data_IF_688737972893
#
_entry.id   IF_688737972893
#
_cell.length_a   1.000
_cell.length_b   1.000
_cell.length_c   1.000
_cell.angle_alpha   90.00
_cell.angle_beta   90.00
_cell.angle_gamma   90.00
#
_symmetry.space_group_name_H-M   'P 1'
#
loop_
_entity.id
_entity.type
_entity.pdbx_description
1 polymer ?
#
# COMPACT_ATOMS: atom_id res chain seq x y z
N UNK A 1 -16.13 -6.83 2.97
CA UNK A 1 -15.12 -5.99 1.69
C UNK A 1 -13.82 -5.58 2.12
N UNK A 2 -13.17 -5.80 1.75
CA UNK A 2 -11.27 -6.39 1.76
C UNK A 2 -11.50 -4.48 1.81
N UNK A 3 -10.16 -4.32 2.82
CA UNK A 3 -9.77 -3.15 3.02
C UNK A 3 -8.37 -2.88 2.77
N UNK A 4 -8.53 -1.45 1.79
CA UNK A 4 -7.00 -1.03 1.34
C UNK A 4 -6.83 -0.03 1.80
N UNK A 5 -5.68 -0.16 2.67
CA UNK A 5 -4.98 1.45 3.07
C UNK A 5 -3.80 1.39 2.85
N UNK A 6 -4.06 2.89 2.03
CA UNK A 6 -2.92 3.92 1.13
C UNK A 6 -2.28 4.92 2.06
N UNK A 7 -1.07 4.98 2.35
CA UNK A 7 0.04 6.01 2.98
C UNK A 7 0.70 6.83 1.98
N UNK A 8 0.27 8.28 1.75
CA UNK A 8 1.54 8.99 0.40
C UNK A 8 1.15 9.90 1.13
N UNK A 9 2.39 11.09 1.03
CA UNK A 9 1.99 12.95 1.18
C UNK A 9 1.65 13.38 0.16
N UNK A 10 1.45 12.48 -1.15
CA UNK A 10 1.06 13.09 -2.37
C UNK A 10 -0.75 12.72 -2.73
N UNK A 11 -1.51 13.78 -1.76
CA UNK A 11 -2.50 13.83 -1.95
C UNK A 11 -3.39 13.70 -3.46
N UNK A 12 -3.12 14.78 -4.28
CA UNK A 12 -3.21 14.28 -5.98
C UNK A 12 -3.12 12.69 -6.41
N UNK A 13 -2.24 12.15 -5.81
CA UNK A 13 -1.82 10.51 -6.22
C UNK A 13 -3.04 9.62 -5.65
N UNK A 14 -2.56 10.21 -4.13
CA UNK A 14 -3.71 9.34 -3.62
C UNK A 14 -5.44 9.27 -4.02
N UNK A 15 -5.91 10.46 -4.25
CA UNK A 15 -7.12 10.39 -4.74
C UNK A 15 -7.54 9.91 -6.31
N UNK A 16 -6.07 10.36 -7.24
CA UNK A 16 -6.21 9.29 -8.16
C UNK A 16 -6.84 8.21 -8.30
N UNK A 17 -5.87 7.20 -6.82
CA UNK A 17 -5.64 5.67 -7.40
C UNK A 17 -6.77 4.99 -6.24
N UNK A 18 -7.75 6.40 -5.61
CA UNK A 18 -8.67 5.93 -4.75
C UNK A 18 -9.54 6.29 -5.42
N UNK A 19 -9.87 6.78 -6.67
CA UNK A 19 -11.10 6.91 -7.60
C UNK A 19 -10.64 5.88 -8.71
N UNK A 20 -9.20 5.48 -8.88
CA UNK A 20 -9.63 4.56 -9.95
C UNK A 20 -9.50 2.89 -9.19
N UNK A 21 -9.36 2.99 -7.97
CA UNK A 21 -9.87 1.24 -7.40
C UNK A 21 -11.42 1.85 -7.03
N UNK A 22 -11.96 2.67 -6.67
CA UNK A 22 -13.71 2.93 -6.59
C UNK A 22 -14.28 2.42 -7.85
N UNK A 23 -13.32 3.10 -8.96
CA UNK A 23 -14.51 2.82 -10.24
C UNK A 23 -14.70 1.22 -11.04
N UNK A 24 -12.82 0.82 -10.52
CA UNK A 24 -12.93 -0.42 -11.29
C UNK A 24 -13.09 -1.73 -10.20
N UNK A 25 -12.62 -1.02 -9.36
CA UNK A 25 -12.95 -2.39 -7.68
C UNK A 25 -13.88 -2.14 -6.74
N UNK A 26 -15.03 -1.97 -6.94
CA UNK A 26 -16.29 -1.89 -6.43
C UNK A 26 -16.48 -2.52 -5.05
N UNK A 27 -15.88 -3.78 -5.04
CA UNK A 27 -15.98 -4.81 -4.05
C UNK A 27 -14.66 -4.50 -2.55
N UNK A 28 -13.74 -3.48 -2.95
CA UNK A 28 -12.41 -2.94 -2.32
C UNK A 28 -13.16 -1.77 -1.57
N UNK A 29 -12.81 -1.73 -0.17
CA UNK A 29 -12.97 -0.48 0.74
C UNK A 29 -11.40 0.36 0.71
N UNK A 30 -11.31 1.47 0.33
CA UNK A 30 -10.51 2.58 0.03
C UNK A 30 -9.90 3.17 1.41
N UNK A 31 -9.27 3.25 2.11
CA UNK A 31 -8.69 4.47 3.31
C UNK A 31 -7.40 5.16 2.53
N UNK A 32 -7.14 6.30 2.70
CA UNK A 32 -6.17 7.28 2.25
C UNK A 32 -5.87 7.96 3.33
N UNK A 33 -4.42 8.26 3.63
CA UNK A 33 -3.67 8.99 5.00
C UNK A 33 -2.58 9.53 4.26
N UNK A 34 -2.75 10.59 4.08
CA UNK A 34 -1.28 11.71 3.78
C UNK A 34 -0.63 11.84 5.10
N UNK A 35 -0.91 11.39 6.43
CA UNK A 35 0.21 11.66 7.55
C UNK A 35 -0.04 10.26 8.21
N UNK A 36 1.46 10.32 8.48
CA UNK A 36 1.87 8.81 8.99
C UNK A 36 1.18 8.66 10.43
N UNK A 37 0.69 9.54 11.05
CA UNK A 37 -0.09 9.40 12.24
C UNK A 37 -1.37 8.60 12.32
N UNK A 38 -1.97 9.56 11.54
CA UNK A 38 -3.22 9.10 11.00
C UNK A 38 -3.50 7.79 10.38
N UNK A 39 -2.06 6.83 9.83
CA UNK A 39 -1.94 5.63 9.19
C UNK A 39 -2.18 4.68 10.47
N UNK A 40 -1.21 5.07 11.60
CA UNK A 40 -0.73 4.19 12.80
C UNK A 40 -2.05 4.28 13.26
N UNK A 41 -2.86 4.99 13.35
CA UNK A 41 -3.93 5.34 13.95
C UNK A 41 -5.11 4.49 13.35
N UNK A 42 -5.26 4.55 12.04
CA UNK A 42 -6.02 2.89 11.87
C UNK A 42 -5.70 1.99 11.49
N UNK A 43 -4.38 1.41 11.82
CA UNK A 43 -3.96 0.56 11.34
C UNK A 43 -3.83 -0.09 13.03
N UNK A 44 -4.17 0.74 14.17
CA UNK A 44 -4.77 0.40 15.37
C UNK A 44 -6.12 -0.44 15.42
N UNK A 45 -7.17 0.52 14.74
CA UNK A 45 -8.23 0.22 14.94
C UNK A 45 -8.81 -0.90 14.58
N UNK A 46 -8.60 -1.17 12.83
CA UNK A 46 -9.39 -1.70 11.81
C UNK A 46 -8.67 -2.59 11.27
N UNK A 47 -8.86 -4.04 10.90
CA UNK A 47 -8.14 -5.00 9.84
C UNK A 47 -8.02 -4.30 8.80
N UNK A 48 -6.97 -4.25 8.32
CA UNK A 48 -6.56 -3.75 6.90
C UNK A 48 -5.97 -5.04 6.23
N UNK A 49 -6.41 -5.25 4.98
CA UNK A 49 -5.83 -6.58 3.83
C UNK A 49 -4.61 -6.32 3.03
N UNK A 50 -5.01 -5.13 2.79
CA UNK A 50 -3.80 -5.01 1.79
C UNK A 50 -3.00 -3.62 2.60
N UNK A 51 -1.74 -3.22 2.68
CA UNK A 51 -1.22 -1.54 2.69
C UNK A 51 -0.27 -1.15 1.71
N UNK A 52 -0.28 -0.19 0.91
CA UNK A 52 0.27 0.26 0.25
C UNK A 52 0.87 1.93 0.89
N UNK A 53 1.91 1.76 1.10
CA UNK A 53 2.65 2.96 2.18
C UNK A 53 4.37 3.20 0.69
N UNK A 54 4.09 4.68 0.55
CA UNK A 54 5.42 5.26 0.28
C UNK A 54 6.62 5.67 1.31
N UNK A 55 7.23 5.22 0.60
CA UNK A 55 8.93 5.01 0.94
C UNK A 55 9.40 6.88 1.46
N UNK A 56 9.15 7.73 0.30
CA UNK A 56 9.65 8.67 0.54
C UNK A 56 8.82 9.78 1.18
N UNK A 57 8.77 9.89 2.17
CA UNK A 57 7.71 11.00 3.43
C UNK A 57 8.52 11.58 4.72
N UNK A 58 8.50 12.78 4.16
CA UNK A 58 9.42 14.01 4.32
C UNK A 58 9.59 14.07 6.07
N UNK A 59 8.26 13.31 6.75
CA UNK A 59 8.13 13.48 8.21
C UNK A 59 8.77 12.24 9.34
N UNK A 60 8.42 11.32 8.36
CA UNK A 60 8.24 9.57 9.19
C UNK A 60 8.77 8.30 7.97
N UNK A 61 9.98 7.98 7.78
CA UNK A 61 10.68 6.65 6.48
C UNK A 61 8.96 6.14 6.46
N UNK A 62 8.68 5.64 5.76
CA UNK A 62 7.41 4.12 5.18
C UNK A 62 8.19 2.60 5.96
N UNK A 63 9.42 2.87 6.36
CA UNK A 63 10.13 1.66 6.39
C UNK A 63 9.36 1.98 8.62
N UNK A 64 8.79 2.77 9.37
CA UNK A 64 8.37 2.91 10.38
C UNK A 64 6.82 2.42 10.54
N UNK A 65 6.26 2.57 9.20
CA UNK A 65 4.75 2.18 9.10
C UNK A 65 5.15 1.19 8.83
N UNK A 66 5.60 0.45 8.03
CA UNK A 66 6.23 -0.94 7.79
C UNK A 66 6.22 -1.52 9.07
N UNK A 67 7.18 -1.63 10.17
CA UNK A 67 7.72 -2.17 10.64
C UNK A 67 6.69 -1.92 12.19
N UNK A 68 5.87 -1.10 12.19
CA UNK A 68 4.48 -0.88 12.82
C UNK A 68 3.54 -2.16 12.76
N UNK A 69 3.34 -1.88 11.18
CA UNK A 69 2.44 -2.49 10.81
C UNK A 69 2.51 -4.65 11.41
N UNK A 70 3.80 -4.35 10.86
CA UNK A 70 4.24 -6.17 11.41
C UNK A 70 4.35 -6.59 12.90
N UNK A 71 4.58 -5.27 13.66
CA UNK A 71 4.59 -5.68 15.25
C UNK A 71 3.14 -5.97 15.38
N UNK A 72 1.87 -5.07 15.09
CA UNK A 72 0.53 -5.50 15.41
C UNK A 72 0.40 -6.71 14.95
N UNK A 73 1.11 -7.49 14.13
CA UNK A 73 0.75 -9.06 13.58
C UNK A 73 0.75 -9.13 12.23
N UNK A 74 0.51 -7.88 11.54
CA UNK A 74 -0.22 -7.49 9.87
C UNK A 74 1.70 -9.00 9.22
N UNK A 75 0.44 -9.85 8.72
CA UNK A 75 1.58 -10.71 7.80
C UNK A 75 2.32 -9.57 6.67
N UNK A 76 3.33 -9.74 6.19
CA UNK A 76 4.52 -8.90 5.41
C UNK A 76 3.48 -9.24 4.09
N UNK A 77 3.32 -10.18 3.68
CA UNK A 77 2.56 -10.45 2.33
C UNK A 77 1.42 -9.82 2.56
N UNK A 78 0.83 -8.87 2.99
CA UNK A 78 -0.17 -7.91 2.72
C UNK A 78 0.38 -6.06 3.00
N UNK A 79 1.72 -6.15 2.62
CA UNK A 79 2.10 -5.05 2.50
C UNK A 79 3.02 -4.77 0.72
N UNK A 80 2.58 -3.76 0.55
CA UNK A 80 3.50 -3.17 -0.73
C UNK A 80 4.15 -1.86 -0.52
N UNK A 81 5.32 -1.69 -0.90
CA UNK A 81 6.26 -0.57 -0.86
C UNK A 81 6.22 0.46 -2.15
N UNK A 82 5.70 1.63 -2.02
CA UNK A 82 5.67 2.39 -3.21
C UNK A 82 6.94 3.50 -2.98
N UNK A 83 7.35 3.74 -4.42
CA UNK A 83 8.52 4.84 -4.55
C UNK A 83 8.55 5.72 -5.83
N UNK A 84 9.21 6.97 -5.87
CA UNK A 84 9.99 6.97 -6.94
C UNK A 84 11.25 6.91 -7.48
N UNK A 85 12.24 5.84 -6.64
CA UNK A 85 13.68 6.11 -6.74
C UNK A 85 13.88 4.38 -7.41
N UNK A 86 14.65 4.46 -8.03
CA UNK A 86 15.26 3.21 -8.69
C UNK A 86 15.20 2.21 -7.72
N UNK A 87 15.09 0.80 -9.01
CA UNK A 87 15.23 -0.47 -8.16
C UNK A 87 16.26 -0.92 -7.29
N UNK A 88 17.25 -0.40 -7.30
CA UNK A 88 18.70 -0.29 -6.71
C UNK A 88 18.72 -0.14 -5.19
N UNK A 89 18.44 1.52 -5.12
CA UNK A 89 17.92 1.87 -3.77
C UNK A 89 16.85 1.01 -2.57
N UNK A 90 15.92 0.67 -3.67
CA UNK A 90 14.56 -0.11 -3.05
C UNK A 90 15.05 -1.08 -2.43
N UNK A 91 15.55 -2.07 -2.99
CA UNK A 91 16.41 -3.24 -2.99
C UNK A 91 17.62 -3.18 -1.65
N UNK A 92 17.91 -2.29 -1.49
CA UNK A 92 19.32 -1.91 -0.24
C UNK A 92 18.11 -2.15 1.17
N UNK A 93 16.99 -1.41 1.04
CA UNK A 93 15.93 -1.28 1.63
C UNK A 93 15.01 -1.80 2.02
N UNK A 94 14.83 -2.78 1.46
CA UNK A 94 13.66 -3.63 1.19
C UNK A 94 14.11 -4.94 0.77
N UNK A 95 14.86 -6.01 0.81
CA UNK A 95 15.01 -7.16 0.07
C UNK A 95 14.35 -7.86 -0.03
N UNK A 96 14.34 -8.55 -1.28
CA UNK A 96 13.34 -9.81 -2.17
C UNK A 96 12.88 -10.36 -0.04
N UNK A 97 11.21 -10.84 -0.25
CA UNK A 97 11.04 -11.59 0.74
C UNK A 97 10.56 -10.52 1.51
N UNK A 98 11.05 -9.47 2.24
CA UNK A 98 10.88 -8.36 2.94
C UNK A 98 9.04 -8.29 3.46
N UNK A 99 8.53 -7.88 2.24
CA UNK A 99 6.96 -7.58 2.46
C UNK A 99 6.38 -8.18 0.38
N UNK A 100 5.24 -7.82 0.36
CA UNK A 100 4.55 -8.32 -1.03
C UNK A 100 5.28 -7.93 -2.34
N UNK A 101 5.28 -6.58 -2.21
CA UNK A 101 6.37 -6.43 -3.09
C UNK A 101 6.58 -5.06 -2.60
N UNK A 102 7.62 -4.85 -3.70
CA UNK A 102 8.41 -2.90 -3.85
C UNK A 102 8.19 -2.48 -5.12
N UNK A 103 7.63 -1.54 -5.53
CA UNK A 103 6.83 -1.07 -6.72
C UNK A 103 7.19 0.71 -6.69
N UNK A 104 7.61 0.69 -8.17
CA UNK A 104 7.89 2.30 -8.83
C UNK A 104 6.71 2.80 -9.03
N UNK A 105 6.18 4.33 -8.38
CA UNK A 105 4.90 4.54 -8.71
C UNK A 105 4.57 5.55 -10.30
N UNK A 106 6.20 5.55 -10.51
CA UNK A 106 5.93 6.38 -12.15
C UNK A 106 6.37 4.92 -13.44
N UNK A 107 6.68 3.78 -13.27
CA UNK A 107 6.74 2.84 -14.11
C UNK A 107 5.34 1.84 -14.81
N UNK A 108 4.86 2.25 -15.79
CA UNK A 108 3.63 1.45 -16.32
C UNK A 108 3.59 0.02 -16.08
N UNK A 109 4.93 -0.60 -16.08
CA UNK A 109 5.17 -2.09 -15.75
C UNK A 109 4.82 -2.34 -14.83
N UNK A 110 5.34 -1.68 -13.41
CA UNK A 110 5.08 -1.64 -12.05
C UNK A 110 3.66 -1.50 -11.96
N UNK A 111 2.93 -0.78 -12.19
CA UNK A 111 1.56 -0.28 -12.14
C UNK A 111 0.62 -1.17 -12.59
N UNK A 112 0.72 -2.34 -13.46
CA UNK A 112 0.04 -2.60 -14.08
C UNK A 112 0.11 -4.23 -13.02
N UNK A 113 1.17 -4.56 -12.20
CA UNK A 113 1.51 -5.89 -10.88
C UNK A 113 0.26 -5.03 -10.17
N UNK A 114 0.68 -3.60 -9.96
CA UNK A 114 -0.45 -2.94 -8.82
C UNK A 114 -2.08 -3.21 -9.42
N UNK A 115 -2.63 -3.18 -10.19
CA UNK A 115 -3.50 -3.58 -11.01
C UNK A 115 -4.38 -4.92 -10.54
N UNK A 116 -2.85 -5.99 -10.91
CA UNK A 116 -2.97 -7.58 -10.61
C UNK A 116 -3.27 -7.79 -9.39
N UNK A 117 -2.53 -7.03 -8.39
CA UNK A 117 -2.80 -7.24 -6.95
C UNK A 117 -4.25 -6.97 -6.83
N UNK A 118 -4.68 -5.91 -7.07
CA UNK A 118 -6.61 -5.26 -6.74
C UNK A 118 -7.15 -6.40 -7.57
N UNK A 119 -7.01 -6.62 -8.39
CA UNK A 119 -8.27 -7.38 -9.18
C UNK A 119 -7.99 -8.92 -8.50
N UNK A 120 -6.97 -9.59 -8.26
CA UNK A 120 -7.12 -11.09 -7.27
C UNK A 120 -7.62 -10.37 -6.36
N UNK A 121 -7.67 -9.48 -5.19
CA UNK A 121 -7.94 -8.90 -4.02
C UNK A 121 -9.95 -8.91 -4.18
N UNK A 122 -10.13 -8.15 -5.30
CA UNK A 122 -12.02 -8.04 -5.50
C UNK A 122 -12.03 -9.45 -6.06
N UNK A 123 -11.32 -10.30 -6.84
CA UNK A 123 -12.21 -11.63 -7.26
C UNK A 123 -12.60 -12.47 -5.71
N UNK A 124 -11.52 -12.74 -4.69
CA UNK A 124 -11.19 -12.90 -3.70
C UNK A 124 -12.60 -12.27 -2.50
N UNK A 125 -13.04 -11.32 -2.93
CA UNK A 125 -13.67 -10.49 -2.16
C UNK A 125 -15.56 -11.05 -2.81
N UNK A 126 -15.29 -11.57 -3.70
CA UNK A 126 -16.55 -11.66 -4.99
C UNK A 126 -16.70 -13.49 -4.35
N UNK A 127 -15.90 -14.24 -4.00
CA UNK A 127 -16.04 -15.73 -4.21
C UNK A 127 -15.99 -16.06 -2.50
N UNK A 128 -16.16 -15.23 -1.47
CA UNK A 128 -15.94 -15.89 -0.45
C UNK A 128 -17.92 -15.18 0.39
#
# INVERSE_FOLDING_TARGET
>A
MRKILIVDDDAPFLDALREQIRSLYPLLAVVTCTDPVQALAVLKQEPVDLLLVDLEMPVMDGTKIFNFAVSLGMDKNRIVILSGRDSDYLHEQFPMGTCLAVLNKYEAKQKAVLDMIFSSMQRKAAGG
#
